data_IF_003212642946
#
_entry.id   IF_003212642946
#
_cell.length_a   1.000
_cell.length_b   1.000
_cell.length_c   1.000
_cell.angle_alpha   90.00
_cell.angle_beta   90.00
_cell.angle_gamma   90.00
#
_symmetry.space_group_name_H-M   'P 1'
#
loop_
_entity.id
_entity.type
_entity.pdbx_description
1 polymer ?
#
# COMPACT_ATOMS: atom_id res chain seq x y z
N UNK A 1 37.67 -15.72 3.98
CA UNK A 1 36.77 -15.76 4.64
C UNK A 1 35.60 -15.75 3.48
N UNK A 2 34.29 -16.07 3.05
CA UNK A 2 33.61 -15.94 2.24
C UNK A 2 32.54 -15.09 2.45
N UNK A 3 32.27 -14.43 1.19
CA UNK A 3 30.77 -13.23 1.38
C UNK A 3 30.08 -14.09 1.77
N UNK A 4 29.29 -15.14 2.09
CA UNK A 4 28.34 -15.43 2.43
C UNK A 4 28.20 -15.75 3.76
N UNK A 5 29.20 -15.58 4.93
CA UNK A 5 29.60 -15.33 6.01
C UNK A 5 28.98 -14.50 6.65
N UNK A 6 29.52 -13.09 5.85
CA UNK A 6 29.79 -11.80 5.74
C UNK A 6 28.28 -11.16 5.26
N UNK A 7 28.22 -11.51 4.36
CA UNK A 7 26.03 -11.54 4.53
C UNK A 7 25.44 -12.14 5.15
N UNK A 8 25.36 -13.20 5.95
CA UNK A 8 25.55 -13.51 7.69
C UNK A 8 25.15 -12.67 8.61
N UNK A 9 26.33 -12.12 8.95
CA UNK A 9 26.68 -11.10 9.77
C UNK A 9 26.28 -10.01 9.43
N UNK A 10 26.07 -9.30 8.26
CA UNK A 10 25.48 -8.05 7.99
C UNK A 10 23.93 -8.58 8.23
N UNK A 11 23.32 -9.54 7.52
CA UNK A 11 21.78 -9.28 7.57
C UNK A 11 21.31 -10.26 9.46
N UNK A 12 22.06 -10.10 10.21
CA UNK A 12 21.83 -10.63 11.28
C UNK A 12 22.26 -9.14 12.06
N UNK A 13 22.60 -7.96 11.45
CA UNK A 13 22.38 -6.86 12.49
C UNK A 13 20.82 -6.82 12.32
N UNK A 14 20.54 -6.60 14.22
CA UNK A 14 19.05 -6.12 14.05
C UNK A 14 18.51 -4.81 13.69
N UNK A 15 19.36 -3.55 13.21
CA UNK A 15 18.99 -2.41 12.81
C UNK A 15 18.29 -2.64 10.89
N UNK A 16 19.32 -3.61 10.47
CA UNK A 16 18.90 -3.73 9.21
C UNK A 16 17.99 -4.60 8.79
N UNK A 17 17.57 -6.15 9.53
CA UNK A 17 16.24 -6.53 9.64
C UNK A 17 15.12 -5.93 10.13
N UNK A 18 15.25 -4.86 10.43
CA UNK A 18 14.04 -4.11 11.45
C UNK A 18 13.26 -3.30 10.41
N UNK A 19 14.80 -2.45 9.80
CA UNK A 19 14.18 -1.19 8.79
C UNK A 19 13.61 -2.58 7.35
N UNK A 20 14.36 -3.45 7.11
CA UNK A 20 13.82 -4.41 6.10
C UNK A 20 12.06 -4.90 6.41
N UNK A 21 11.89 -5.68 7.23
CA UNK A 21 10.35 -5.95 7.67
C UNK A 21 9.73 -4.54 7.81
N UNK A 22 10.27 -3.30 8.24
CA UNK A 22 8.99 -2.38 7.78
C UNK A 22 8.76 -1.78 6.73
N UNK A 23 9.83 -1.83 5.83
CA UNK A 23 9.16 -1.71 4.80
C UNK A 23 8.61 -2.91 3.83
N UNK A 24 8.74 -3.87 4.26
CA UNK A 24 7.88 -5.06 3.41
C UNK A 24 6.46 -4.68 4.29
N UNK A 25 6.41 -4.27 5.32
CA UNK A 25 4.84 -4.42 6.17
C UNK A 25 4.62 -3.25 5.35
N UNK A 26 5.21 -2.11 5.69
CA UNK A 26 4.95 -1.00 4.80
C UNK A 26 4.25 -0.99 3.28
N UNK A 27 4.61 -1.36 2.69
CA UNK A 27 4.25 -1.91 1.22
C UNK A 27 3.22 -3.21 1.03
N UNK A 28 3.08 -4.37 1.86
CA UNK A 28 1.66 -4.94 2.24
C UNK A 28 0.81 -4.60 2.88
N UNK A 29 0.81 -3.44 3.52
CA UNK A 29 -0.37 -2.95 4.43
C UNK A 29 -1.25 -1.73 3.88
N UNK A 30 -0.40 -1.41 2.55
CA UNK A 30 -1.14 -0.55 1.68
C UNK A 30 -2.09 -1.23 1.21
N UNK A 31 -1.80 -2.29 0.68
CA UNK A 31 -2.77 -3.71 -0.58
C UNK A 31 -4.45 -3.32 0.52
N UNK A 32 -3.67 -3.61 2.14
CA UNK A 32 -5.24 -3.98 3.26
C UNK A 32 -5.64 -2.98 3.20
N UNK A 33 -5.30 -1.79 2.98
CA UNK A 33 -5.97 -0.61 3.27
C UNK A 33 -6.63 0.00 2.10
N UNK A 34 -6.08 -0.17 1.10
CA UNK A 34 -6.78 -0.37 -0.25
C UNK A 34 -8.02 -0.73 0.03
N UNK A 35 -7.72 -1.79 -0.14
CA UNK A 35 -9.30 -3.18 0.03
C UNK A 35 -9.92 -2.71 0.85
N UNK A 36 -9.88 -2.66 1.99
CA UNK A 36 -10.63 -2.07 3.54
C UNK A 36 -11.16 -1.12 2.67
N UNK A 37 -10.69 0.22 2.08
CA UNK A 37 -11.21 1.53 1.92
C UNK A 37 -12.33 1.16 0.44
N UNK A 38 -11.96 0.38 -0.49
CA UNK A 38 -12.46 0.22 -1.64
C UNK A 38 -13.60 -0.56 -1.27
N UNK A 39 -13.50 -1.50 -0.51
CA UNK A 39 -14.49 -2.85 -0.44
C UNK A 39 -15.99 -2.92 0.48
N UNK A 40 -15.50 -1.31 1.66
CA UNK A 40 -16.13 -1.71 3.17
C UNK A 40 -16.40 0.12 3.15
N UNK A 41 -15.81 0.85 2.74
CA UNK A 41 -15.75 2.44 3.01
C UNK A 41 -16.31 2.96 1.41
N UNK A 42 -16.43 2.72 0.86
CA UNK A 42 -16.70 3.35 -0.73
C UNK A 42 -18.21 2.45 -1.06
N UNK A 43 -18.62 1.47 -0.94
CA UNK A 43 -19.96 1.23 -1.03
C UNK A 43 -20.93 2.42 -0.49
N UNK A 44 -20.74 2.41 1.33
CA UNK A 44 -21.74 3.06 2.19
C UNK A 44 -21.60 4.85 1.35
N UNK A 45 -20.59 5.12 1.24
CA UNK A 45 -20.03 6.41 1.05
C UNK A 45 -20.50 6.82 -0.93
N UNK A 46 -19.86 5.71 -1.65
CA UNK A 46 -21.10 6.04 -2.99
C UNK A 46 -22.57 6.03 -3.15
N UNK A 47 -22.91 5.44 -2.07
CA UNK A 47 -24.89 5.35 -1.80
C UNK A 47 -24.95 6.70 -0.64
N UNK A 48 -24.41 7.55 -0.47
CA UNK A 48 -24.54 8.54 0.75
C UNK A 48 -24.15 9.95 0.05
N UNK A 49 -23.36 9.94 -1.29
CA UNK A 49 -22.59 10.88 -2.23
C UNK A 49 -23.37 11.01 -3.08
N UNK A 50 -24.63 9.45 -3.53
CA UNK A 50 -25.27 9.27 -4.62
C UNK A 50 -24.68 9.38 -6.25
N UNK A 51 -24.50 8.60 -6.65
CA UNK A 51 -24.19 7.76 -7.83
C UNK A 51 -23.62 8.45 -8.72
N UNK A 52 -22.31 9.16 -8.24
CA UNK A 52 -21.25 9.80 -9.15
C UNK A 52 -20.24 8.99 -9.24
N UNK A 53 -20.03 7.93 -10.40
CA UNK A 53 -19.31 7.30 -10.66
C UNK A 53 -17.83 8.20 -11.01
N UNK A 54 -16.76 8.33 -10.15
CA UNK A 54 -15.48 8.96 -10.00
C UNK A 54 -14.75 8.27 -11.33
N UNK A 55 -15.27 6.99 -11.29
CA UNK A 55 -14.40 6.84 -12.98
C UNK A 55 -14.50 7.29 -14.12
N UNK A 56 -16.09 7.93 -13.58
CA UNK A 56 -16.27 8.75 -15.34
C UNK A 56 -16.18 10.69 -14.57
N UNK A 57 -15.85 10.84 -13.53
CA UNK A 57 -15.61 12.67 -13.28
C UNK A 57 -14.68 13.20 -14.00
N UNK A 58 -14.84 13.25 -15.67
CA UNK A 58 -13.62 13.75 -16.56
C UNK A 58 -14.64 14.92 -16.79
N UNK A 59 -14.72 16.30 -16.50
CA UNK A 59 -15.32 17.19 -17.12
C UNK A 59 -14.75 17.46 -18.57
N UNK A 60 -16.03 17.30 -19.28
CA UNK A 60 -15.98 17.41 -20.77
C UNK A 60 -16.09 18.87 -20.67
N UNK A 61 -15.26 19.96 -20.77
CA UNK A 61 -15.26 21.11 -21.41
C UNK A 61 -15.25 20.32 -23.21
N UNK A 62 -16.62 21.10 -23.22
CA UNK A 62 -16.90 21.39 -24.57
C UNK A 62 -17.37 22.73 -24.91
N UNK A 63 -16.21 23.56 -25.67
CA UNK A 63 -16.13 24.52 -26.03
C UNK A 63 -15.22 25.07 -24.85
#
# INVERSE_FOLDING_TARGET
>A
MGMLKEFKEFAAKGNAVDMAVGIVIGAAFGKVVTSLVSDILMPPLGLLLGQMDFSNLAIHLNE
#
